data_IF_735688228884
#
_entry.id   IF_735688228884
#
_cell.length_a   1.000
_cell.length_b   1.000
_cell.length_c   1.000
_cell.angle_alpha   90.00
_cell.angle_beta   90.00
_cell.angle_gamma   90.00
#
_symmetry.space_group_name_H-M   'P 1'
#
loop_
_entity.id
_entity.type
_entity.pdbx_description
1 polymer ?
#
# COMPACT_ATOMS: atom_id res chain seq x y z
N UNK A 1 39.85 52.42 73.72
CA UNK A 1 39.35 53.06 72.86
C UNK A 1 39.92 52.43 71.76
N UNK A 2 39.63 51.11 71.06
CA UNK A 2 40.13 50.57 69.98
C UNK A 2 39.35 48.93 69.70
N UNK A 3 38.39 48.91 68.81
CA UNK A 3 37.36 48.10 67.73
C UNK A 3 36.62 48.50 66.96
N UNK A 4 36.76 48.17 65.70
CA UNK A 4 36.78 46.99 65.09
C UNK A 4 36.00 47.09 63.35
N UNK A 5 36.26 46.05 62.67
CA UNK A 5 36.43 46.25 61.26
C UNK A 5 35.24 45.96 60.21
N UNK A 6 35.68 46.17 58.71
CA UNK A 6 35.40 44.85 57.76
C UNK A 6 33.69 45.00 57.51
N UNK A 7 33.00 45.03 56.63
CA UNK A 7 32.26 43.73 55.60
C UNK A 7 32.41 44.27 54.05
N UNK A 8 33.13 42.92 53.95
CA UNK A 8 32.78 43.31 52.00
C UNK A 8 31.73 42.85 51.73
N UNK A 9 31.22 43.04 50.13
CA UNK A 9 30.83 42.31 49.23
C UNK A 9 29.42 42.05 49.35
N UNK A 10 29.21 43.08 47.81
CA UNK A 10 27.95 42.93 47.47
C UNK A 10 27.44 43.78 46.21
N UNK A 11 28.53 43.57 44.96
CA UNK A 11 28.19 44.72 43.98
C UNK A 11 28.72 44.26 42.22
N UNK A 12 28.40 42.61 42.80
CA UNK A 12 29.12 41.80 41.35
C UNK A 12 28.06 40.59 40.64
N UNK A 13 26.91 40.89 41.19
CA UNK A 13 26.09 39.47 40.59
C UNK A 13 24.72 39.90 40.01
N UNK A 14 24.39 41.46 39.74
CA UNK A 14 23.15 41.56 39.18
C UNK A 14 23.14 42.09 37.40
N UNK A 15 24.63 42.03 36.86
CA UNK A 15 24.88 42.16 35.71
C UNK A 15 24.74 41.32 34.78
N UNK A 16 25.12 40.03 35.06
CA UNK A 16 25.26 38.66 34.16
C UNK A 16 24.22 38.17 33.95
N UNK A 17 22.99 38.23 34.64
CA UNK A 17 21.77 37.43 34.00
C UNK A 17 20.91 37.83 33.49
N UNK A 18 20.73 39.01 32.52
CA UNK A 18 20.61 39.27 31.52
C UNK A 18 20.94 39.66 29.93
N UNK A 19 22.36 38.88 30.10
CA UNK A 19 23.12 38.49 28.85
C UNK A 19 22.85 37.37 28.43
N UNK A 20 22.56 36.26 29.22
CA UNK A 20 22.62 34.96 29.13
C UNK A 20 20.89 33.94 28.25
N UNK A 21 19.88 35.57 28.49
CA UNK A 21 18.53 35.09 28.18
C UNK A 21 18.46 35.59 26.88
N UNK A 22 19.24 36.30 26.13
CA UNK A 22 19.07 36.81 24.46
C UNK A 22 19.91 35.90 23.72
N UNK A 23 20.73 34.92 24.36
CA UNK A 23 21.40 33.98 23.33
C UNK A 23 20.98 32.33 23.70
N UNK A 24 19.90 32.47 24.46
CA UNK A 24 19.02 30.86 24.02
C UNK A 24 17.91 31.46 23.04
N UNK A 25 17.42 32.07 22.11
CA UNK A 25 16.66 32.19 21.12
C UNK A 25 17.24 31.96 20.09
N UNK A 26 18.05 31.43 19.88
CA UNK A 26 18.80 31.45 18.09
C UNK A 26 19.82 30.18 17.93
N UNK A 27 19.28 29.15 18.50
CA UNK A 27 19.38 28.05 18.39
C UNK A 27 18.23 26.85 18.30
N UNK A 28 17.40 27.40 18.39
CA UNK A 28 15.92 26.23 17.37
C UNK A 28 16.51 26.15 16.40
N UNK A 29 17.81 25.66 15.92
CA UNK A 29 18.10 24.47 14.50
C UNK A 29 16.66 24.05 14.20
N UNK A 30 16.69 24.67 12.72
CA UNK A 30 15.84 23.71 11.83
C UNK A 30 16.16 21.98 11.97
N UNK A 31 15.16 21.62 12.59
CA UNK A 31 14.89 20.19 12.25
C UNK A 31 14.39 19.94 10.69
N UNK A 32 15.44 20.14 9.94
CA UNK A 32 15.19 19.69 8.73
C UNK A 32 15.42 18.53 9.04
N UNK A 33 14.34 17.94 9.05
CA UNK A 33 14.17 16.65 8.50
C UNK A 33 14.85 16.18 7.75
N UNK A 34 15.74 15.02 7.92
CA UNK A 34 16.19 14.56 6.52
C UNK A 34 15.59 13.91 6.09
N UNK A 35 15.58 14.25 4.69
CA UNK A 35 14.88 12.72 3.64
C UNK A 35 14.82 11.80 4.12
N UNK A 36 14.15 10.78 4.98
CA UNK A 36 14.48 9.76 5.56
C UNK A 36 14.77 8.78 4.26
N UNK A 37 15.54 7.48 3.87
CA UNK A 37 16.08 6.94 3.13
C UNK A 37 15.01 6.77 1.88
N UNK A 38 15.20 7.64 1.02
CA UNK A 38 14.31 7.86 -0.08
C UNK A 38 13.84 6.34 -0.76
N UNK A 39 13.15 5.92 -0.53
CA UNK A 39 12.84 4.13 -1.21
C UNK A 39 11.70 4.35 -2.31
N UNK A 40 12.18 3.98 -3.65
CA UNK A 40 11.52 3.97 -4.48
C UNK A 40 9.89 3.52 -4.39
N UNK A 41 9.35 4.06 -4.79
CA UNK A 41 7.65 3.71 -4.71
C UNK A 41 6.97 3.71 -6.03
N UNK A 42 5.87 2.39 -6.18
CA UNK A 42 5.21 2.38 -7.48
C UNK A 42 3.76 2.56 -7.19
N UNK A 43 3.28 3.24 -8.24
CA UNK A 43 1.55 3.35 -8.25
C UNK A 43 1.12 3.08 -9.02
N UNK A 44 -0.12 1.97 -9.11
CA UNK A 44 -1.11 1.83 -10.37
C UNK A 44 -2.29 2.22 -10.12
N UNK A 45 -3.00 3.23 -11.17
CA UNK A 45 -3.90 3.59 -10.51
C UNK A 45 -4.92 3.39 -11.65
N UNK A 46 -6.30 2.38 -11.94
CA UNK A 46 -6.98 2.60 -13.11
C UNK A 46 -8.20 3.48 -12.89
N UNK A 47 -8.83 3.87 -13.86
CA UNK A 47 -10.50 4.92 -13.90
C UNK A 47 -11.19 3.92 -14.84
N UNK A 48 -11.99 4.15 -14.90
CA UNK A 48 -12.93 3.13 -15.55
C UNK A 48 -14.07 3.58 -15.35
N UNK A 49 -15.00 5.06 -15.71
CA UNK A 49 -16.49 5.35 -15.42
C UNK A 49 -17.11 4.99 -15.93
N UNK A 50 -18.05 4.54 -15.34
CA UNK A 50 -19.64 4.27 -15.22
C UNK A 50 -19.32 2.26 -15.11
N UNK A 51 -18.02 2.08 -14.24
CA UNK A 51 -18.15 0.46 -14.25
C UNK A 51 -17.93 0.26 -12.82
N UNK A 52 -18.10 -0.88 -11.85
CA UNK A 52 -18.04 -1.06 -10.48
C UNK A 52 -16.96 -2.00 -10.48
N UNK A 53 -15.38 -1.90 -9.52
CA UNK A 53 -15.47 -0.35 -9.29
C UNK A 53 -14.96 0.58 -10.15
N UNK A 54 -14.94 2.34 -9.93
CA UNK A 54 -14.67 2.73 -11.04
C UNK A 54 -13.24 3.57 -11.02
N UNK A 55 -12.56 3.39 -9.35
CA UNK A 55 -11.04 3.90 -9.35
C UNK A 55 -11.00 2.33 -8.47
N UNK A 56 -9.33 2.14 -8.86
CA UNK A 56 -7.99 1.35 -8.69
C UNK A 56 -7.00 2.01 -7.99
N UNK A 57 -6.82 1.82 -6.93
CA UNK A 57 -5.43 2.77 -6.91
C UNK A 57 -4.43 1.50 -5.61
N UNK A 58 -3.44 1.57 -6.38
CA UNK A 58 -2.19 0.41 -5.39
C UNK A 58 -0.83 1.48 -5.26
N UNK A 59 -0.37 1.35 -4.37
CA UNK A 59 0.95 1.90 -3.86
C UNK A 59 1.41 0.70 -2.83
N UNK A 60 2.57 0.73 -3.78
CA UNK A 60 3.38 -0.61 -3.43
C UNK A 60 5.24 0.56 -2.96
N UNK A 61 5.53 0.11 -1.72
CA UNK A 61 7.08 0.89 -1.64
C UNK A 61 8.65 -0.43 -1.96
N UNK A 62 9.30 -0.10 -2.15
CA UNK A 62 10.48 -0.64 -2.18
C UNK A 62 10.80 -1.57 -0.72
N UNK A 63 11.19 -0.82 0.06
CA UNK A 63 11.86 -0.65 1.59
C UNK A 63 10.86 -1.52 2.45
N UNK A 64 9.35 -1.85 1.88
CA UNK A 64 8.37 -2.02 3.03
C UNK A 64 7.07 -3.04 2.21
N UNK A 65 6.88 -3.98 3.14
CA UNK A 65 5.67 -4.88 3.01
C UNK A 65 4.54 -4.80 2.74
N UNK A 66 4.50 -3.25 3.97
CA UNK A 66 3.08 -2.76 3.88
C UNK A 66 2.97 -1.66 2.67
N UNK A 67 1.62 -2.18 1.52
CA UNK A 67 1.33 -1.27 0.66
C UNK A 67 -0.36 -0.58 0.77
N UNK A 68 -0.44 -0.26 0.00
CA UNK A 68 -1.82 0.85 0.50
C UNK A 68 -2.28 0.15 -1.15
N UNK A 69 -3.91 -0.01 -0.79
CA UNK A 69 -4.78 -0.02 -1.74
C UNK A 69 -6.41 1.04 -1.06
N UNK A 70 -6.86 1.08 -2.72
CA UNK A 70 -8.05 2.23 -2.88
C UNK A 70 -9.05 1.81 -3.93
N UNK A 71 -9.97 1.35 -3.35
CA UNK A 71 -10.96 0.55 -4.41
C UNK A 71 -12.56 1.31 -4.26
N UNK A 72 -13.00 2.38 -5.10
CA UNK A 72 -14.40 2.89 -4.91
C UNK A 72 -15.08 3.48 -5.96
N UNK A 73 -16.21 3.97 -5.84
CA UNK A 73 -16.37 4.75 -6.97
C UNK A 73 -15.90 5.80 -7.10
N UNK A 74 -15.91 6.53 -7.91
CA UNK A 74 -15.02 8.10 -7.33
C UNK A 74 -15.95 9.06 -6.90
N UNK A 75 -17.85 8.91 -6.92
CA UNK A 75 -18.02 9.96 -6.18
C UNK A 75 -18.30 9.66 -4.34
N UNK A 76 -17.65 8.15 -4.25
CA UNK A 76 -17.33 7.91 -2.68
C UNK A 76 -16.11 8.69 -2.24
N UNK A 77 -16.10 9.30 -1.35
CA UNK A 77 -15.13 9.48 -0.38
C UNK A 77 -13.71 8.45 -0.30
N UNK A 78 -12.66 9.47 -0.53
CA UNK A 78 -11.07 8.85 -0.07
C UNK A 78 -11.09 8.00 0.64
N UNK A 79 -10.59 6.92 0.44
CA UNK A 79 -10.43 5.59 1.90
C UNK A 79 -9.43 4.67 1.36
N UNK A 80 -8.04 4.93 1.53
CA UNK A 80 -6.88 4.34 1.39
C UNK A 80 -6.62 3.08 2.42
N UNK A 81 -6.65 1.69 2.81
CA UNK A 81 -6.30 0.93 3.34
C UNK A 81 -5.16 -0.17 3.33
N UNK A 82 -4.14 -0.11 4.25
CA UNK A 82 -3.09 -1.13 4.34
C UNK A 82 -3.52 -2.33 3.89
N UNK A 83 -2.50 -3.13 3.46
CA UNK A 83 -2.25 -4.31 2.78
C UNK A 83 -0.90 -5.19 2.68
N UNK A 84 -0.72 -5.65 2.47
CA UNK A 84 0.66 -6.66 1.90
C UNK A 84 1.09 -7.15 1.65
N UNK A 85 1.85 -6.92 0.14
CA UNK A 85 2.95 -7.59 -0.55
C UNK A 85 4.35 -8.05 -0.16
N UNK A 86 4.64 -9.42 -0.54
CA UNK A 86 5.69 -10.35 -0.09
C UNK A 86 6.91 -9.75 -0.74
N UNK A 87 8.34 -9.77 -0.28
CA UNK A 87 9.39 -9.25 -0.64
C UNK A 87 10.16 -9.54 -2.31
N UNK A 88 9.32 -11.14 -2.68
CA UNK A 88 9.87 -11.54 -3.84
C UNK A 88 8.41 -11.02 -5.08
N UNK A 89 7.15 -10.79 -4.98
CA UNK A 89 6.47 -9.90 -5.67
C UNK A 89 6.78 -8.26 -5.88
N UNK A 90 7.17 -7.63 -4.62
CA UNK A 90 8.05 -6.24 -4.80
C UNK A 90 8.79 -6.54 -5.38
N UNK A 91 10.11 -7.45 -5.46
CA UNK A 91 10.98 -7.31 -6.51
C UNK A 91 11.16 -7.39 -8.10
N UNK A 92 10.22 -8.31 -7.94
CA UNK A 92 9.27 -8.25 -9.59
C UNK A 92 8.80 -7.74 -10.28
N UNK A 93 7.84 -6.82 -9.18
CA UNK A 93 7.29 -5.05 -9.51
C UNK A 93 8.37 -4.03 -10.11
N UNK A 94 9.45 -4.17 -9.11
CA UNK A 94 10.30 -2.72 -9.14
C UNK A 94 11.42 -3.65 -10.66
N UNK A 95 11.66 -4.57 -10.55
CA UNK A 95 12.21 -4.89 -12.33
C UNK A 95 11.36 -4.87 -13.17
N UNK A 96 10.65 -5.34 -12.92
CA UNK A 96 9.39 -4.83 -14.63
C UNK A 96 9.43 -2.77 -15.08
N UNK A 97 9.56 -2.49 -13.77
CA UNK A 97 9.41 -0.94 -13.69
C UNK A 97 10.72 -0.50 -14.44
N UNK A 98 11.57 -1.33 -13.77
CA UNK A 98 13.39 -0.75 -14.26
C UNK A 98 13.05 -1.34 -16.20
N UNK A 99 12.81 -2.34 -16.23
CA UNK A 99 12.78 -2.79 -17.80
C UNK A 99 12.00 -1.76 -18.23
N UNK A 100 10.89 -0.89 -17.97
CA UNK A 100 10.40 0.02 -18.26
C UNK A 100 10.93 1.25 -18.52
N UNK A 101 12.21 1.52 -17.75
CA UNK A 101 12.79 2.59 -17.74
C UNK A 101 12.15 3.54 -16.59
N UNK A 102 11.56 2.77 -15.51
CA UNK A 102 11.05 3.62 -14.36
C UNK A 102 9.73 4.61 -14.93
N UNK A 103 9.05 4.59 -16.35
CA UNK A 103 8.17 4.85 -16.89
C UNK A 103 8.39 6.59 -17.94
N UNK A 104 9.91 6.38 -17.32
CA UNK A 104 10.29 7.64 -17.89
C UNK A 104 10.18 7.60 -19.81
N UNK A 105 9.50 9.06 -19.77
CA UNK A 105 9.42 9.10 -21.65
C UNK A 105 8.86 8.00 -22.48
N UNK A 106 8.17 6.69 -21.61
CA UNK A 106 7.54 6.01 -22.05
C UNK A 106 6.20 5.42 -23.07
N UNK A 107 5.29 5.57 -24.03
CA UNK A 107 5.07 5.51 -24.97
C UNK A 107 4.34 3.82 -24.62
N UNK A 108 3.36 3.69 -23.89
CA UNK A 108 3.04 2.17 -23.65
C UNK A 108 1.27 2.09 -23.82
N UNK A 109 0.98 3.08 -24.95
CA UNK A 109 -0.53 3.09 -25.39
C UNK A 109 -0.39 2.59 -26.72
N UNK A 110 -1.55 1.57 -27.30
CA UNK A 110 -1.87 1.53 -28.62
C UNK A 110 -2.60 2.34 -29.04
N UNK A 111 -2.16 3.50 -30.11
CA UNK A 111 -2.97 4.75 -30.48
C UNK A 111 -3.79 4.19 -31.94
N UNK A 112 -4.09 3.13 -31.56
CA UNK A 112 -5.40 2.73 -32.27
C UNK A 112 -6.62 3.18 -32.02
N UNK A 113 -8.18 2.59 -32.39
CA UNK A 113 -9.49 2.98 -32.32
C UNK A 113 -9.55 1.90 -31.63
N UNK A 114 -9.63 1.72 -30.28
CA UNK A 114 -10.09 0.97 -29.95
C UNK A 114 -11.03 0.81 -28.57
N UNK A 115 -11.90 0.12 -28.14
CA UNK A 115 -12.66 0.41 -26.66
C UNK A 115 -11.83 1.15 -25.68
N UNK A 116 -12.25 1.95 -24.42
CA UNK A 116 -11.97 2.50 -23.48
C UNK A 116 -12.46 1.33 -22.70
N UNK A 117 -11.02 0.73 -22.22
CA UNK A 117 -10.92 0.03 -20.73
C UNK A 117 -10.63 0.45 -19.78
N UNK A 118 -10.88 1.49 -19.55
CA UNK A 118 -10.08 2.28 -18.26
C UNK A 118 -8.94 3.06 -18.71
N UNK A 119 -8.39 3.97 -18.10
CA UNK A 119 -7.35 4.79 -18.36
C UNK A 119 -6.33 4.13 -17.04
N UNK A 120 -5.32 3.34 -17.24
CA UNK A 120 -4.32 3.29 -16.59
C UNK A 120 -3.45 4.07 -16.26
N UNK A 121 -2.88 4.10 -15.40
CA UNK A 121 -1.46 5.31 -14.97
C UNK A 121 -0.53 3.97 -14.19
N UNK A 122 0.80 4.08 -14.36
CA UNK A 122 1.84 4.06 -13.42
C UNK A 122 2.52 5.13 -13.36
N UNK A 123 3.03 4.97 -12.61
CA UNK A 123 3.94 5.84 -11.95
C UNK A 123 4.94 5.21 -10.79
N UNK A 124 6.15 6.06 -10.46
CA UNK A 124 7.30 5.60 -10.02
C UNK A 124 7.69 6.91 -9.25
N UNK A 125 8.25 6.79 -8.58
CA UNK A 125 8.76 8.07 -7.70
C UNK A 125 10.04 7.73 -6.64
N UNK A 126 10.84 8.32 -6.40
CA UNK A 126 12.58 8.31 -6.20
C UNK A 126 12.66 9.62 -5.37
N UNK A 127 12.65 9.78 -4.05
CA UNK A 127 12.97 11.14 -3.87
C UNK A 127 12.11 12.23 -4.12
N UNK A 128 13.06 13.39 -5.38
CA UNK A 128 12.30 14.19 -6.29
C UNK A 128 11.64 13.64 -7.38
N UNK A 129 12.24 12.57 -7.76
CA UNK A 129 12.33 12.07 -9.01
C UNK A 129 10.41 11.66 -9.09
N UNK A 130 10.01 12.26 -10.17
CA UNK A 130 8.39 11.24 -10.57
C UNK A 130 8.42 10.90 -11.79
N UNK A 131 8.05 10.05 -12.58
CA UNK A 131 7.79 9.19 -13.95
C UNK A 131 6.77 8.59 -14.18
N UNK A 132 5.94 8.97 -15.16
CA UNK A 132 4.77 8.44 -15.58
C UNK A 132 4.13 8.05 -16.51
N UNK A 133 3.31 7.20 -17.07
CA UNK A 133 3.12 6.61 -18.39
C UNK A 133 1.58 6.45 -18.27
N UNK A 134 0.82 6.76 -18.84
CA UNK A 134 -0.68 6.56 -19.15
C UNK A 134 -0.57 5.65 -20.46
N UNK A 135 -1.76 5.09 -20.84
CA UNK A 135 -2.49 3.59 -21.14
C UNK A 135 -3.89 3.35 -21.13
N UNK A 136 -4.63 3.18 -22.16
CA UNK A 136 -5.65 2.17 -21.68
C UNK A 136 -5.54 1.02 -22.18
N UNK A 137 -4.76 0.68 -23.17
CA UNK A 137 -4.26 -0.69 -23.44
C UNK A 137 -2.82 -0.43 -24.27
N UNK A 138 -2.05 -1.78 -23.80
CA UNK A 138 -0.47 -2.04 -24.21
C UNK A 138 -0.31 -3.43 -24.91
N UNK A 139 0.73 -2.93 -25.69
CA UNK A 139 1.23 -4.75 -26.22
C UNK A 139 2.72 -4.59 -25.20
N UNK A 140 3.03 -3.81 -24.70
CA UNK A 140 4.61 -4.27 -24.10
C UNK A 140 3.97 -5.58 -22.99
N UNK A 141 5.40 -6.25 -23.58
CA UNK A 141 5.22 -7.77 -22.47
C UNK A 141 5.86 -6.88 -20.84
N UNK A 142 6.26 -6.48 -20.86
CA UNK A 142 6.86 -6.05 -19.48
C UNK A 142 5.64 -5.01 -18.30
N UNK A 143 5.08 -4.08 -19.65
CA UNK A 143 4.00 -3.60 -18.65
C UNK A 143 2.19 -3.87 -18.48
N UNK A 144 2.37 -5.08 -19.58
CA UNK A 144 0.97 -6.07 -19.70
C UNK A 144 1.47 -7.24 -18.27
N UNK A 145 2.55 -7.40 -17.58
CA UNK A 145 2.42 -8.42 -17.14
C UNK A 145 3.34 -7.84 -15.39
N UNK A 146 3.14 -6.08 -15.49
CA UNK A 146 3.32 -5.47 -14.43
C UNK A 146 2.01 -4.98 -14.14
N UNK A 147 0.82 -4.69 -15.15
CA UNK A 147 -0.74 -4.53 -14.65
C UNK A 147 -1.29 -5.87 -14.13
N UNK A 148 -0.55 -6.97 -14.80
CA UNK A 148 -1.57 -8.51 -14.42
C UNK A 148 -1.11 -8.53 -12.59
N UNK A 149 -0.07 -8.35 -12.15
CA UNK A 149 0.20 -8.51 -10.89
C UNK A 149 -0.71 -7.07 -10.19
N UNK A 150 -0.66 -5.96 -11.07
CA UNK A 150 -1.35 -5.03 -9.73
C UNK A 150 -2.90 -5.63 -10.12
N UNK A 151 -3.64 -5.82 -11.42
CA UNK A 151 -4.98 -6.03 -10.80
C UNK A 151 -5.05 -7.56 -10.16
N UNK A 152 -4.10 -7.89 -10.24
CA UNK A 152 -4.57 -9.28 -9.35
C UNK A 152 -4.19 -9.00 -8.12
N UNK A 153 -3.27 -8.22 -7.64
CA UNK A 153 -3.55 -7.84 -5.96
C UNK A 153 -5.12 -6.95 -6.04
N UNK A 154 -5.01 -6.58 -6.86
CA UNK A 154 -6.30 -5.47 -6.31
C UNK A 154 -7.65 -6.69 -6.55
N UNK A 155 -8.03 -7.43 -7.16
CA UNK A 155 -8.50 -8.55 -7.22
C UNK A 155 -8.60 -9.47 -5.30
N UNK A 156 -7.66 -9.81 -5.19
CA UNK A 156 -7.10 -10.66 -3.84
C UNK A 156 -7.78 -9.87 -2.90
N UNK A 157 -7.41 -8.38 -3.04
CA UNK A 157 -8.14 -7.41 -1.90
C UNK A 157 -9.56 -7.66 -1.85
N UNK A 158 -9.84 -7.20 -3.11
CA UNK A 158 -11.50 -7.43 -2.94
C UNK A 158 -12.46 -8.47 -2.20
N UNK A 159 -11.56 -9.91 -2.64
CA UNK A 159 -11.90 -10.97 -2.14
C UNK A 159 -11.92 -11.55 -0.45
N UNK A 160 -10.44 -10.52 -0.05
CA UNK A 160 -10.34 -11.00 1.54
C UNK A 160 -11.45 -9.50 1.86
N UNK A 161 -11.57 -8.52 1.49
CA UNK A 161 -13.03 -7.57 1.55
C UNK A 161 -14.39 -7.93 1.94
N UNK A 162 -14.56 -8.91 1.12
CA UNK A 162 -15.79 -9.34 0.79
C UNK A 162 -15.84 -10.78 1.65
N UNK A 163 -14.81 -11.52 1.77
CA UNK A 163 -14.88 -12.59 3.03
C UNK A 163 -14.85 -12.28 3.98
N UNK A 164 -14.47 -11.30 4.69
CA UNK A 164 -14.18 -10.22 5.77
C UNK A 164 -15.49 -9.67 5.69
N UNK A 165 -16.22 -9.30 5.41
CA UNK A 165 -17.61 -8.73 5.43
C UNK A 165 -18.65 -10.04 5.44
N UNK A 166 -18.28 -10.68 4.95
CA UNK A 166 -19.24 -12.18 5.38
C UNK A 166 -19.44 -12.63 6.57
N UNK A 167 -17.76 -12.70 6.88
CA UNK A 167 -17.66 -13.51 8.19
C UNK A 167 -18.04 -12.29 9.28
N UNK A 168 -18.33 -11.50 8.90
CA UNK A 168 -18.89 -10.50 9.97
C UNK A 168 -20.69 -10.03 10.45
N UNK A 169 -21.05 -10.50 8.59
CA UNK A 169 -22.36 -9.75 8.84
C UNK A 169 -23.52 -10.73 7.88
N UNK A 170 -23.04 -11.84 7.15
CA UNK A 170 -23.75 -12.93 6.67
C UNK A 170 -22.53 -13.85 6.28
N UNK A 171 -23.03 -14.61 7.74
CA UNK A 171 -21.97 -16.01 7.67
C UNK A 171 -22.95 -17.30 6.85
N UNK A 172 -24.43 -16.66 5.92
CA UNK A 172 -24.97 -17.78 4.99
C UNK A 172 -23.95 -17.41 3.55
N UNK A 173 -23.96 -16.63 3.31
CA UNK A 173 -23.22 -15.94 1.86
C UNK A 173 -21.84 -16.90 1.82
N UNK A 174 -21.10 -16.70 2.85
CA UNK A 174 -19.22 -17.00 3.20
C UNK A 174 -19.29 -18.02 1.74
N UNK A 175 -20.03 -19.35 1.96
CA UNK A 175 -19.91 -20.36 0.89
C UNK A 175 -19.31 -19.54 -0.69
N UNK A 176 -20.77 -18.47 -1.18
CA UNK A 176 -20.87 -18.59 -2.07
C UNK A 176 -19.11 -17.05 -2.80
N UNK A 177 -19.22 -16.36 -1.37
CA UNK A 177 -17.41 -15.80 -1.49
C UNK A 177 -15.89 -16.91 -1.42
N UNK A 178 -16.16 -17.53 -1.11
CA UNK A 178 -15.01 -18.89 -0.91
C UNK A 178 -15.05 -19.28 -2.67
N UNK A 179 -16.31 -19.43 -3.11
CA UNK A 179 -16.95 -20.20 -4.50
C UNK A 179 -15.64 -18.34 -5.49
N UNK A 180 -16.28 -17.88 -5.15
CA UNK A 180 -15.72 -16.57 -6.15
C UNK A 180 -14.30 -16.33 -6.12
N UNK A 181 -14.00 -16.79 -4.88
CA UNK A 181 -12.40 -17.32 -4.58
C UNK A 181 -11.57 -17.92 -5.36
N UNK A 182 -12.29 -19.17 -4.93
CA UNK A 182 -11.96 -20.34 -5.92
C UNK A 182 -11.89 -20.47 -6.90
N UNK A 183 -12.72 -19.57 -7.93
CA UNK A 183 -12.59 -18.96 -9.55
C UNK A 183 -11.42 -18.93 -9.59
N UNK A 184 -11.13 -17.82 -9.25
CA UNK A 184 -10.02 -16.52 -9.56
C UNK A 184 -8.59 -17.52 -9.31
N UNK A 185 -8.90 -17.96 -7.94
CA UNK A 185 -7.45 -18.87 -7.51
C UNK A 185 -7.16 -20.16 -8.65
N UNK A 186 -8.24 -20.48 -9.50
CA UNK A 186 -8.38 -22.11 -10.62
C UNK A 186 -7.62 -21.21 -11.70
N UNK A 187 -7.88 -19.84 -12.06
CA UNK A 187 -7.18 -19.27 -12.92
C UNK A 187 -5.99 -18.81 -13.06
N UNK A 188 -4.97 -19.03 -11.99
CA UNK A 188 -4.10 -18.34 -11.17
C UNK A 188 -4.04 -16.80 -10.92
N UNK A 189 -4.96 -15.94 -11.18
CA UNK A 189 -5.67 -14.38 -11.07
C UNK A 189 -5.13 -14.31 -9.85
N UNK A 190 -4.49 -14.76 -8.89
CA UNK A 190 -4.08 -14.17 -7.53
C UNK A 190 -2.76 -14.54 -7.25
N UNK A 191 -2.36 -13.40 -6.90
CA UNK A 191 -0.49 -13.37 -7.01
C UNK A 191 -0.19 -14.00 -5.66
N UNK A 192 -1.03 -13.83 -4.46
CA UNK A 192 -0.46 -14.22 -3.00
C UNK A 192 -1.70 -15.00 -2.38
N UNK A 193 -2.37 -15.86 -2.92
CA UNK A 193 -2.99 -16.70 -2.00
C UNK A 193 -2.89 -17.22 -0.78
N UNK A 194 -1.78 -17.61 0.07
CA UNK A 194 -1.23 -18.16 0.97
C UNK A 194 -1.84 -16.85 2.22
N UNK A 195 -1.87 -15.72 1.88
CA UNK A 195 -2.30 -14.19 2.70
C UNK A 195 -3.75 -14.87 2.68
N UNK A 196 -4.77 -15.39 2.07
CA UNK A 196 -5.87 -15.74 2.57
C UNK A 196 -5.76 -17.16 3.57
N UNK A 197 -4.75 -17.77 3.87
CA UNK A 197 -4.96 -18.99 4.86
C UNK A 197 -5.19 -18.46 6.29
N UNK A 198 -5.07 -17.69 6.97
CA UNK A 198 -5.32 -17.46 8.29
C UNK A 198 -6.77 -17.15 8.40
N UNK A 199 -7.18 -16.94 7.47
CA UNK A 199 -8.93 -16.30 7.03
C UNK A 199 -9.71 -17.84 6.53
N UNK A 200 -9.06 -18.56 6.17
CA UNK A 200 -9.64 -20.21 5.71
C UNK A 200 -9.35 -20.70 6.44
N UNK A 201 -8.56 -20.95 7.60
CA UNK A 201 -8.21 -21.80 8.79
C UNK A 201 -9.35 -21.11 9.65
N UNK A 202 -9.48 -19.95 9.76
CA UNK A 202 -10.58 -19.31 10.92
C UNK A 202 -11.77 -20.06 10.53
N UNK A 203 -12.42 -19.84 9.17
CA UNK A 203 -13.67 -20.16 8.91
C UNK A 203 -13.93 -21.91 8.90
N UNK A 204 -12.68 -22.86 8.37
CA UNK A 204 -13.03 -24.23 8.73
C UNK A 204 -12.78 -24.59 10.20
N UNK A 205 -12.41 -23.80 10.86
CA UNK A 205 -12.34 -24.04 12.57
C UNK A 205 -13.57 -23.58 12.89
N UNK A 206 -14.88 -22.48 12.60
CA UNK A 206 -15.71 -21.62 13.58
C UNK A 206 -16.79 -22.49 12.75
N UNK A 207 -17.84 -23.21 14.22
CA UNK A 207 -18.79 -24.31 13.80
C UNK A 207 -19.68 -23.12 13.57
N UNK A 208 -20.00 -21.60 13.67
CA UNK A 208 -20.60 -20.58 13.51
C UNK A 208 -21.26 -20.65 11.91
N UNK A 209 -20.27 -21.10 11.17
CA UNK A 209 -20.26 -21.28 9.92
C UNK A 209 -21.18 -22.80 9.04
N UNK A 210 -21.83 -22.66 8.31
CA UNK A 210 -22.62 -23.54 7.88
C UNK A 210 -21.22 -24.65 7.16
N UNK A 211 -21.44 -25.98 7.12
CA UNK A 211 -20.76 -27.27 7.02
C UNK A 211 -20.03 -27.33 5.74
N UNK A 212 -20.78 -26.67 4.66
CA UNK A 212 -20.82 -26.47 3.32
C UNK A 212 -19.03 -25.69 3.26
N UNK A 213 -19.40 -24.13 3.69
CA UNK A 213 -18.71 -23.65 3.46
C UNK A 213 -17.02 -23.85 4.26
N UNK A 214 -17.39 -24.60 5.94
CA UNK A 214 -16.47 -25.21 6.66
C UNK A 214 -15.21 -26.27 5.87
N UNK A 215 -15.99 -27.01 4.92
CA UNK A 215 -15.36 -28.29 3.98
C UNK A 215 -14.42 -27.36 3.01
N UNK A 216 -15.36 -26.32 2.24
CA UNK A 216 -14.61 -25.49 1.20
C UNK A 216 -13.26 -25.14 1.31
N UNK A 217 -13.68 -24.41 2.92
CA UNK A 217 -12.54 -23.47 3.09
C UNK A 217 -11.18 -24.37 3.62
N UNK A 218 -11.33 -25.69 3.90
CA UNK A 218 -10.26 -26.80 4.57
C UNK A 218 -9.81 -26.90 3.05
N UNK A 219 -10.58 -27.55 1.83
CA UNK A 219 -9.77 -27.57 0.66
C UNK A 219 -9.17 -26.46 -0.27
N UNK A 220 -9.52 -25.62 0.42
CA UNK A 220 -8.66 -24.25 -0.44
C UNK A 220 -7.38 -24.05 0.33
N UNK A 221 -7.38 -24.00 1.96
CA UNK A 221 -6.51 -23.98 1.97
C UNK A 221 -5.26 -25.08 1.73
N UNK A 222 -5.75 -26.38 1.91
CA UNK A 222 -5.13 -27.52 2.04
C UNK A 222 -4.44 -26.96 0.57
N UNK A 223 -5.25 -26.98 -0.65
CA UNK A 223 -4.85 -26.65 -1.98
C UNK A 223 -3.65 -25.72 -1.77
N UNK A 224 -4.15 -24.25 -1.23
CA UNK A 224 -3.31 -23.50 -1.39
C UNK A 224 -1.57 -23.52 -0.47
N UNK A 225 -1.63 -24.67 0.61
CA UNK A 225 -0.49 -25.21 1.00
C UNK A 225 0.51 -26.05 0.30
N UNK A 226 -0.32 -26.72 -0.40
CA UNK A 226 0.68 -27.51 -1.43
C UNK A 226 0.83 -27.06 -3.31
N UNK A 227 0.40 -26.00 -3.34
CA UNK A 227 0.56 -24.92 -4.59
C UNK A 227 2.01 -23.97 -4.36
N UNK A 228 1.96 -23.91 -3.48
CA UNK A 228 3.24 -22.69 -2.71
C UNK A 228 4.62 -23.88 -2.32
#
# INVERSE_FOLDING_TARGET
>A
MTALPSQTTMRTSLLRFFLLIAAAALAACAAVSAPGPSSAKLTFRRVFKGSSPEFIEITVREDSDTAAYEIRQLDEDPGSLPFQVSAAWRAKMFDLAAQLKHFQGQDLDVHRKIANLGEKTFRWEFGTEVHEAKFNYTLNSAAAQLLQIFEGLARQQEHVDLITRRMKYDRLGINDALLQFESDLNRSLLPEPQRVLPMLDQIAGDSRFVDIARQRARSLAERIRHQG
#
